data_IF_070685633382
#
_entry.id   IF_070685633382
#
_cell.length_a   1.000
_cell.length_b   1.000
_cell.length_c   1.000
_cell.angle_alpha   90.00
_cell.angle_beta   90.00
_cell.angle_gamma   90.00
#
_symmetry.space_group_name_H-M   'P 1'
#
loop_
_entity.id
_entity.type
_entity.pdbx_description
1 polymer ?
#
# COMPACT_ATOMS: atom_id res chain seq x y z
N UNK A 1 -0.60 70.07 16.92
CA UNK A 1 -1.31 69.51 18.62
C UNK A 1 -1.21 68.26 18.56
N UNK A 2 -0.29 67.90 19.82
CA UNK A 2 0.11 66.75 20.59
C UNK A 2 -1.24 66.43 21.38
N UNK A 3 -1.54 64.96 21.13
CA UNK A 3 -1.64 63.87 22.63
C UNK A 3 -1.14 62.66 21.83
N UNK A 4 -0.13 62.18 22.71
CA UNK A 4 0.17 60.93 23.05
C UNK A 4 -0.81 60.69 23.97
N UNK A 5 -1.05 59.84 23.93
CA UNK A 5 -1.87 58.77 25.44
C UNK A 5 -1.41 57.05 25.79
N UNK A 6 -0.62 57.96 27.04
CA UNK A 6 0.00 56.58 27.39
C UNK A 6 -0.96 55.62 28.46
N UNK A 7 -1.01 54.35 28.10
CA UNK A 7 -2.03 53.15 28.86
C UNK A 7 -0.57 52.52 29.70
N UNK A 8 -1.02 52.98 31.20
CA UNK A 8 -0.07 52.17 32.05
C UNK A 8 -0.93 50.78 32.32
N UNK A 9 0.05 50.05 33.12
CA UNK A 9 0.04 48.97 33.79
C UNK A 9 -0.64 47.62 33.42
N UNK A 10 -0.21 46.90 33.02
CA UNK A 10 -0.51 45.51 33.68
C UNK A 10 0.33 44.48 33.47
N UNK A 11 1.40 44.34 34.38
CA UNK A 11 2.51 43.28 34.56
C UNK A 11 2.23 41.82 35.27
N UNK A 12 0.96 42.04 35.58
CA UNK A 12 0.64 40.67 36.88
C UNK A 12 -0.45 39.70 35.98
N UNK A 13 -0.43 39.29 34.50
CA UNK A 13 -1.19 37.98 34.20
C UNK A 13 0.19 36.86 33.59
N UNK A 14 1.33 37.05 34.07
CA UNK A 14 2.60 36.48 33.38
C UNK A 14 2.80 34.95 35.03
N UNK A 15 1.95 35.39 35.72
CA UNK A 15 2.70 33.74 36.92
C UNK A 15 1.22 33.12 37.16
N UNK A 16 0.42 32.88 36.46
CA UNK A 16 -1.20 32.22 36.94
C UNK A 16 -0.70 30.56 36.10
N UNK A 17 0.05 30.46 35.12
CA UNK A 17 0.30 28.76 34.00
C UNK A 17 1.00 28.45 34.39
N UNK A 18 1.67 27.97 35.66
CA UNK A 18 2.66 26.94 35.95
C UNK A 18 1.91 26.64 37.00
N UNK A 19 2.27 24.93 36.45
CA UNK A 19 1.78 23.82 37.39
C UNK A 19 0.17 23.35 37.40
N UNK A 20 0.04 23.04 35.80
CA UNK A 20 -0.61 21.52 35.77
C UNK A 20 0.06 20.81 35.30
N UNK A 21 1.09 20.19 35.71
CA UNK A 21 1.69 19.26 35.41
C UNK A 21 1.40 18.00 35.44
N UNK A 22 0.36 17.54 34.80
CA UNK A 22 -0.58 16.42 34.69
C UNK A 22 0.78 15.36 33.66
N UNK A 23 1.39 14.60 34.44
CA UNK A 23 1.82 13.79 33.55
C UNK A 23 1.16 13.19 32.37
N UNK A 24 1.43 13.20 31.38
CA UNK A 24 0.57 12.68 29.97
C UNK A 24 1.32 11.26 30.39
N UNK A 25 0.10 10.31 30.30
CA UNK A 25 0.72 9.10 30.35
C UNK A 25 1.21 8.67 29.20
N UNK A 26 1.69 8.36 29.15
CA UNK A 26 3.09 7.81 27.77
C UNK A 26 1.58 6.48 27.61
N UNK A 27 0.85 6.26 27.06
CA UNK A 27 0.45 5.27 26.13
C UNK A 27 1.21 4.34 25.76
N UNK A 28 2.32 3.47 26.37
CA UNK A 28 2.92 2.38 25.85
C UNK A 28 2.38 2.01 24.84
N UNK A 29 3.36 2.56 23.75
CA UNK A 29 2.79 2.35 22.14
C UNK A 29 3.40 1.30 22.07
N UNK A 30 2.54 -0.22 22.46
CA UNK A 30 3.21 -1.54 22.17
C UNK A 30 3.39 -1.15 20.67
N UNK A 31 3.98 -1.91 20.64
CA UNK A 31 4.68 -2.50 19.12
C UNK A 31 3.04 -2.76 17.99
N UNK A 32 2.53 -1.98 17.23
CA UNK A 32 1.54 -2.40 16.64
C UNK A 32 1.73 -3.42 15.96
N UNK A 33 0.81 -4.77 16.14
CA UNK A 33 1.10 -6.11 15.38
C UNK A 33 1.42 -5.86 14.40
N UNK A 34 2.36 -6.43 13.50
CA UNK A 34 2.97 -6.44 12.08
C UNK A 34 1.50 -6.89 11.21
N UNK A 35 0.71 -5.94 10.22
CA UNK A 35 -0.58 -6.42 9.59
C UNK A 35 -0.01 -7.89 9.07
N UNK A 36 -0.95 -8.47 8.48
CA UNK A 36 -1.20 -10.08 7.54
C UNK A 36 -1.82 -8.96 6.12
N UNK A 37 -0.75 -9.77 5.42
CA UNK A 37 -1.16 -9.05 4.13
C UNK A 37 -1.79 -9.84 2.98
N UNK A 38 -2.45 -9.30 1.95
CA UNK A 38 -3.24 -10.41 1.31
C UNK A 38 -3.72 -10.00 -0.02
N UNK A 39 -2.65 -10.40 -1.21
CA UNK A 39 -2.72 -10.08 -2.62
C UNK A 39 -3.65 -10.39 -3.73
N UNK A 40 -4.85 -10.23 -4.13
CA UNK A 40 -5.86 -10.70 -5.23
C UNK A 40 -5.69 -10.59 -6.00
N UNK A 41 -5.01 -11.58 -6.98
CA UNK A 41 -5.24 -11.35 -8.27
C UNK A 41 -5.95 -12.32 -9.33
N UNK A 42 -6.59 -10.78 -10.15
CA UNK A 42 -7.60 -11.53 -11.44
C UNK A 42 -7.33 -11.77 -13.05
N UNK A 43 -6.89 -12.54 -13.65
CA UNK A 43 -6.50 -12.42 -14.73
C UNK A 43 -7.60 -11.95 -15.71
N UNK A 44 -7.35 -11.28 -17.11
CA UNK A 44 -7.90 -10.55 -17.23
C UNK A 44 -9.41 -10.06 -17.30
N UNK A 45 -9.48 -9.58 -16.06
CA UNK A 45 -10.36 -8.78 -15.46
C UNK A 45 -10.91 -7.17 -16.28
N UNK A 46 -11.47 -6.82 -16.59
CA UNK A 46 -11.80 -5.17 -16.84
C UNK A 46 -12.03 -4.52 -15.61
N UNK A 47 -12.19 -3.30 -15.65
CA UNK A 47 -12.53 -2.29 -14.51
C UNK A 47 -13.84 -2.35 -14.69
N UNK A 48 -14.62 -2.30 -15.16
CA UNK A 48 -15.90 -2.26 -15.88
C UNK A 48 -16.79 -3.63 -15.57
N UNK A 49 -16.13 -5.44 -15.25
CA UNK A 49 -16.70 -6.49 -14.61
C UNK A 49 -17.21 -6.29 -13.48
N UNK A 50 -16.93 -5.62 -12.71
CA UNK A 50 -17.51 -5.41 -11.29
C UNK A 50 -18.74 -4.43 -10.76
N UNK A 51 -19.41 -5.31 -10.01
CA UNK A 51 -20.15 -3.92 -9.19
C UNK A 51 -19.82 -3.05 -8.74
N UNK A 52 -19.18 -3.38 -7.88
CA UNK A 52 -18.41 -1.67 -7.63
C UNK A 52 -17.97 -0.86 -8.17
N UNK A 53 -17.79 -0.82 -9.64
CA UNK A 53 -17.76 0.11 -10.62
C UNK A 53 -18.64 0.00 -11.73
N UNK A 54 -20.06 -0.17 -11.13
CA UNK A 54 -21.30 0.14 -11.88
C UNK A 54 -21.52 -1.02 -13.01
N UNK A 55 -21.16 -2.44 -12.87
CA UNK A 55 -21.49 -2.76 -14.05
C UNK A 55 -23.35 -3.17 -13.51
N UNK A 56 -23.91 -3.39 -15.07
CA UNK A 56 -25.20 -3.13 -14.87
C UNK A 56 -26.12 -4.83 -14.39
N UNK A 57 -25.31 -5.63 -14.58
CA UNK A 57 -25.95 -7.24 -14.26
C UNK A 57 -25.62 -8.06 -13.34
N UNK A 58 -23.75 -8.07 -13.67
CA UNK A 58 -22.82 -8.97 -12.96
C UNK A 58 -22.75 -8.37 -11.48
N UNK A 59 -22.75 -9.47 -10.18
CA UNK A 59 -23.21 -9.28 -8.54
C UNK A 59 -21.55 -9.50 -8.56
N UNK A 60 -20.61 -8.56 -8.00
CA UNK A 60 -19.86 -8.91 -7.21
C UNK A 60 -19.82 -9.04 -5.45
N UNK A 61 -20.55 -9.34 -4.41
CA UNK A 61 -21.07 -8.92 -3.16
C UNK A 61 -19.76 -9.00 -2.76
N UNK A 62 -18.92 -9.77 -2.28
CA UNK A 62 -17.60 -9.63 -1.85
C UNK A 62 -16.59 -8.79 -2.08
N UNK A 63 -16.19 -8.49 -3.32
CA UNK A 63 -15.62 -7.47 -3.68
C UNK A 63 -16.34 -5.87 -3.60
N UNK A 64 -17.41 -5.83 -3.84
CA UNK A 64 -18.12 -4.82 -3.46
C UNK A 64 -18.13 -4.44 -2.16
N UNK A 65 -18.72 -5.18 -1.03
CA UNK A 65 -18.06 -5.13 0.20
C UNK A 65 -16.75 -4.59 1.03
N UNK A 66 -15.87 -5.60 0.24
CA UNK A 66 -14.38 -5.08 0.15
C UNK A 66 -14.24 -3.35 -0.43
N UNK A 67 -14.58 -2.92 -1.35
CA UNK A 67 -14.42 -1.96 -2.12
C UNK A 67 -15.09 -0.87 -0.98
N UNK A 68 -16.37 -1.21 -0.26
CA UNK A 68 -17.25 -0.08 0.32
C UNK A 68 -16.14 -0.46 1.89
N UNK A 69 -15.70 -0.83 2.31
CA UNK A 69 -14.80 -1.46 3.90
C UNK A 69 -13.73 -0.26 4.03
N UNK A 70 -13.08 -0.46 2.48
CA UNK A 70 -11.62 0.18 2.14
C UNK A 70 -11.50 1.08 1.20
N UNK A 71 -10.97 1.10 0.49
CA UNK A 71 -10.43 2.16 -0.22
C UNK A 71 -10.38 1.68 -1.98
N UNK A 72 -10.92 2.30 -2.21
CA UNK A 72 -10.93 1.99 -4.07
C UNK A 72 -10.64 2.89 -5.25
N UNK A 73 -9.95 2.83 -6.35
CA UNK A 73 -9.53 3.55 -6.85
C UNK A 73 -10.26 3.90 -8.32
N UNK A 74 -10.44 4.97 -8.70
CA UNK A 74 -11.05 5.30 -9.76
C UNK A 74 -10.82 4.89 -11.01
N UNK A 75 -8.83 5.22 -10.93
CA UNK A 75 -8.08 5.81 -12.22
C UNK A 75 -6.37 4.70 -11.19
N UNK A 76 -6.76 3.11 -11.55
CA UNK A 76 -6.07 2.77 -11.49
C UNK A 76 -5.36 2.02 -13.04
N UNK A 77 -4.02 2.04 -13.19
CA UNK A 77 -3.74 1.24 -14.88
C UNK A 77 -2.82 0.55 -14.46
N UNK A 78 -2.71 -0.91 -15.27
CA UNK A 78 -1.66 -1.56 -15.36
C UNK A 78 -0.57 -0.97 -16.50
N UNK A 79 1.06 -1.24 -15.87
CA UNK A 79 2.08 -0.56 -16.93
C UNK A 79 2.12 -1.19 -18.47
N UNK A 80 1.62 -2.17 -18.40
CA UNK A 80 1.44 -2.75 -19.74
C UNK A 80 0.34 -3.90 -19.58
N UNK A 81 -0.34 -4.18 -20.78
CA UNK A 81 -1.95 -5.14 -20.92
C UNK A 81 -0.94 -5.98 -21.42
N UNK A 82 -0.57 -6.93 -20.84
CA UNK A 82 0.01 -8.76 -21.13
C UNK A 82 0.30 -9.49 -19.71
N UNK A 83 -0.01 -10.44 -19.89
CA UNK A 83 -0.11 -11.22 -18.27
C UNK A 83 1.08 -11.23 -17.56
N UNK A 84 2.31 -11.69 -17.95
CA UNK A 84 3.65 -12.27 -17.83
C UNK A 84 4.09 -10.81 -17.32
N UNK A 85 4.08 -9.39 -18.23
CA UNK A 85 5.18 -8.37 -18.00
C UNK A 85 4.35 -7.48 -17.11
N UNK A 86 3.26 -7.61 -17.18
CA UNK A 86 2.49 -6.65 -15.71
C UNK A 86 2.67 -7.38 -14.27
N UNK A 87 2.99 -8.54 -14.44
CA UNK A 87 2.92 -9.32 -12.89
C UNK A 87 4.52 -9.03 -12.74
N UNK A 88 5.36 -9.50 -13.21
CA UNK A 88 7.05 -8.66 -13.22
C UNK A 88 6.82 -7.48 -12.90
N UNK A 89 6.46 -6.37 -13.27
CA UNK A 89 6.14 -5.12 -12.86
C UNK A 89 5.94 -4.95 -11.48
N UNK A 90 4.83 -5.43 -11.54
CA UNK A 90 3.87 -5.91 -9.80
C UNK A 90 5.10 -5.78 -8.56
N UNK A 91 5.22 -7.18 -8.84
CA UNK A 91 6.34 -7.68 -8.09
C UNK A 91 8.02 -7.03 -7.60
N UNK A 92 8.35 -6.17 -9.26
CA UNK A 92 9.57 -5.60 -9.10
C UNK A 92 8.97 -4.10 -8.59
N UNK A 93 8.06 -3.58 -8.63
CA UNK A 93 7.95 -2.21 -8.72
C UNK A 93 8.61 -1.24 -9.77
N UNK A 94 8.58 -2.10 -10.89
CA UNK A 94 9.25 -1.50 -11.98
C UNK A 94 8.67 -1.24 -13.29
N UNK A 95 8.51 -0.22 -14.19
CA UNK A 95 7.91 -0.58 -15.69
C UNK A 95 8.73 -1.57 -16.34
N UNK A 96 7.86 -1.84 -17.76
CA UNK A 96 8.15 -3.24 -18.00
C UNK A 96 9.37 -3.51 -18.85
N UNK A 97 9.85 -1.95 -19.49
CA UNK A 97 11.58 -1.84 -20.19
C UNK A 97 12.56 -2.23 -18.76
N UNK A 98 12.29 -2.13 -17.43
CA UNK A 98 12.99 -1.55 -16.21
C UNK A 98 12.90 -3.17 -15.74
N UNK A 99 12.15 -4.17 -16.12
CA UNK A 99 11.98 -5.77 -15.15
C UNK A 99 13.54 -6.24 -15.94
N UNK A 100 13.51 -6.25 -16.96
CA UNK A 100 14.45 -6.84 -17.71
C UNK A 100 13.63 -8.39 -18.64
N UNK A 101 12.19 -8.29 -18.15
CA UNK A 101 11.15 -9.18 -18.67
C UNK A 101 10.15 -8.43 -19.43
N UNK A 102 10.31 -7.70 -20.48
CA UNK A 102 9.07 -7.05 -21.08
C UNK A 102 8.45 -7.62 -22.02
N UNK A 103 8.99 -8.74 -21.95
CA UNK A 103 8.25 -9.38 -23.59
C UNK A 103 7.03 -11.20 -22.06
N UNK A 104 5.77 -11.24 -23.13
CA UNK A 104 4.75 -12.64 -23.01
C UNK A 104 6.18 -13.37 -23.17
N UNK A 105 6.25 -14.24 -21.71
CA UNK A 105 7.15 -15.32 -21.69
C UNK A 105 8.48 -15.16 -21.29
N UNK A 106 8.98 -14.15 -21.75
CA UNK A 106 10.23 -13.51 -20.72
C UNK A 106 10.48 -13.74 -19.24
N UNK A 107 11.37 -14.83 -19.12
CA UNK A 107 11.51 -15.01 -17.77
C UNK A 107 12.19 -13.25 -16.33
N UNK A 108 11.75 -13.11 -15.55
CA UNK A 108 12.11 -12.33 -14.63
C UNK A 108 13.74 -13.17 -14.82
N UNK A 109 14.68 -12.60 -14.90
CA UNK A 109 16.38 -11.90 -14.53
C UNK A 109 16.75 -12.15 -13.15
N UNK A 110 17.81 -13.09 -13.13
CA UNK A 110 18.28 -12.94 -11.50
C UNK A 110 18.87 -11.70 -11.24
N UNK A 111 18.83 -11.98 -10.10
CA UNK A 111 19.36 -9.92 -9.18
C UNK A 111 18.48 -9.03 -9.54
N UNK A 112 17.13 -9.24 -9.50
CA UNK A 112 15.87 -7.99 -9.38
C UNK A 112 15.17 -8.07 -8.17
N UNK A 113 15.53 -7.16 -7.34
CA UNK A 113 14.38 -7.02 -6.56
C UNK A 113 13.29 -6.99 -6.06
N UNK A 114 12.47 -7.91 -5.14
CA UNK A 114 11.24 -8.65 -5.34
C UNK A 114 10.90 -8.06 -4.20
N UNK A 115 9.60 -7.44 -4.11
CA UNK A 115 8.66 -6.82 -2.82
C UNK A 115 8.43 -7.87 -1.68
N UNK A 116 7.96 -9.50 -2.20
CA UNK A 116 7.68 -10.66 -1.75
C UNK A 116 9.47 -10.65 -0.95
N UNK A 117 10.54 -10.77 -1.24
CA UNK A 117 11.68 -11.31 -0.97
C UNK A 117 11.81 -10.26 0.32
N UNK A 118 11.85 -8.75 0.25
CA UNK A 118 11.78 -7.82 0.90
C UNK A 118 10.89 -8.16 2.07
N UNK A 119 9.49 -8.75 2.11
CA UNK A 119 8.75 -9.05 3.39
C UNK A 119 9.23 -9.85 4.06
N UNK A 120 9.80 -11.10 3.00
CA UNK A 120 10.31 -12.19 4.02
C UNK A 120 11.97 -12.14 4.53
N UNK A 121 12.73 -10.76 4.08
CA UNK A 121 13.72 -10.74 5.16
C UNK A 121 13.03 -9.88 5.82
N UNK A 122 12.26 -8.87 5.86
CA UNK A 122 11.61 -8.17 7.32
C UNK A 122 10.86 -9.27 8.01
N UNK A 123 10.91 -10.62 7.91
CA UNK A 123 10.74 -11.57 9.01
C UNK A 123 8.93 -11.89 8.75
N UNK A 124 8.15 -11.61 7.51
CA UNK A 124 7.22 -12.39 7.09
C UNK A 124 6.94 -13.57 6.34
N UNK A 125 5.81 -14.86 6.47
CA UNK A 125 5.93 -15.96 6.01
C UNK A 125 5.31 -15.46 4.83
N UNK A 126 5.82 -15.78 3.40
CA UNK A 126 5.68 -15.24 2.41
C UNK A 126 5.22 -16.81 1.34
N UNK A 127 3.89 -16.20 0.99
CA UNK A 127 3.13 -17.37 0.14
C UNK A 127 2.79 -16.86 -1.54
N UNK A 128 3.15 -17.60 -2.19
CA UNK A 128 2.25 -17.38 -3.53
C UNK A 128 1.35 -19.26 -4.09
N UNK A 129 0.30 -18.66 -4.43
CA UNK A 129 -1.07 -19.21 -4.73
C UNK A 129 -1.43 -18.96 -6.36
N UNK A 130 -1.91 -19.81 -7.21
CA UNK A 130 -2.10 -20.16 -8.20
C UNK A 130 -1.67 -19.63 -9.28
N UNK A 131 -1.73 -18.45 -10.27
CA UNK A 131 -1.16 -18.40 -11.62
C UNK A 131 0.09 -17.37 -11.52
N UNK A 132 1.49 -17.97 -12.03
CA UNK A 132 2.42 -17.09 -11.32
C UNK A 132 2.89 -16.23 -12.88
N UNK A 133 3.30 -17.37 -13.72
CA UNK A 133 3.69 -16.29 -15.18
C UNK A 133 4.93 -15.83 -15.15
N UNK A 134 5.76 -15.70 -14.46
CA UNK A 134 7.11 -14.58 -14.15
C UNK A 134 8.46 -15.53 -14.30
N UNK A 135 8.37 -17.03 -14.27
CA UNK A 135 9.53 -17.53 -14.27
C UNK A 135 10.15 -18.01 -13.04
N UNK A 136 10.78 -18.79 -12.83
CA UNK A 136 11.87 -19.76 -11.50
C UNK A 136 12.04 -18.59 -10.81
N UNK A 137 13.07 -17.71 -11.04
CA UNK A 137 13.50 -16.48 -10.04
C UNK A 137 12.46 -16.04 -9.13
N UNK A 138 11.31 -15.81 -10.10
CA UNK A 138 10.85 -15.24 -8.99
C UNK A 138 9.79 -16.00 -8.16
N UNK A 139 9.55 -17.10 -8.04
CA UNK A 139 9.18 -18.02 -7.23
C UNK A 139 10.41 -18.62 -6.02
N UNK A 140 11.57 -18.07 -6.03
CA UNK A 140 12.34 -17.80 -4.70
C UNK A 140 12.14 -16.73 -3.85
N UNK A 141 11.38 -15.75 -4.04
CA UNK A 141 11.14 -14.95 -3.02
C UNK A 141 9.97 -15.28 -2.03
N UNK A 142 9.53 -16.64 -2.40
CA UNK A 142 8.08 -16.93 -1.35
C UNK A 142 9.06 -18.29 -0.76
N UNK A 143 7.87 -18.34 0.83
CA UNK A 143 8.35 -19.44 1.64
C UNK A 143 7.66 -20.82 0.82
N UNK A 144 6.23 -20.37 0.38
CA UNK A 144 5.57 -21.68 -0.34
C UNK A 144 5.34 -20.98 -1.67
N UNK A 145 4.68 -22.15 -2.47
CA UNK A 145 4.64 -22.27 -3.68
C UNK A 145 3.48 -23.29 -4.14
N UNK A 146 2.15 -22.99 -4.12
CA UNK A 146 1.08 -24.00 -4.79
C UNK A 146 0.02 -23.68 -5.84
#
# INVERSE_FOLDING_TARGET
MWHVQLCSWNWLLFLACLVLNTPASAAENQPAARPNMILIFADDVSWDDLGCYGHPTIHTPHLDRLAKEGLRFNNAYLTTSSCSPSRCSVITGRYPHNTGAPELHTPLPEGQVLFPQLLRDAGYYTVISGKQHMGNYALTAFDHVS
#
